data_IF_675325345530
#
_entry.id   IF_675325345530
#
_cell.length_a   1.000
_cell.length_b   1.000
_cell.length_c   1.000
_cell.angle_alpha   90.00
_cell.angle_beta   90.00
_cell.angle_gamma   90.00
#
_symmetry.space_group_name_H-M   'P 1'
#
loop_
_entity.id
_entity.type
_entity.pdbx_description
1 polymer ?
#
# COMPACT_ATOMS: atom_id res chain seq x y z
N UNK A 1 15.55 1.82 -15.18
CA UNK A 1 15.39 1.94 -16.36
C UNK A 1 13.77 2.66 -16.69
N UNK A 2 12.90 2.79 -15.59
CA UNK A 2 12.05 3.38 -15.97
C UNK A 2 12.02 4.91 -15.21
N UNK A 3 12.68 5.42 -13.96
CA UNK A 3 12.92 6.63 -14.39
C UNK A 3 13.89 7.22 -14.99
N UNK A 4 14.90 6.07 -15.70
CA UNK A 4 16.04 6.96 -16.88
C UNK A 4 15.43 7.31 -18.12
N UNK A 5 14.17 6.55 -18.17
CA UNK A 5 13.72 6.49 -19.15
C UNK A 5 12.44 8.08 -19.08
N UNK A 6 12.10 8.67 -18.33
CA UNK A 6 11.11 9.63 -17.90
C UNK A 6 9.81 9.08 -17.81
N UNK A 7 9.52 7.85 -17.18
CA UNK A 7 7.86 7.62 -16.96
C UNK A 7 7.43 7.34 -15.95
N UNK A 8 8.56 8.31 -14.86
CA UNK A 8 7.80 8.06 -13.06
C UNK A 8 8.90 9.57 -13.18
N UNK A 9 8.17 10.75 -12.96
CA UNK A 9 8.44 11.84 -12.09
C UNK A 9 8.68 11.41 -10.61
N UNK A 10 9.74 11.19 -9.89
CA UNK A 10 9.86 10.23 -8.95
C UNK A 10 10.98 9.58 -8.27
N UNK A 11 11.36 8.81 -7.48
CA UNK A 11 12.24 7.94 -7.20
C UNK A 11 12.02 6.36 -7.12
N UNK A 12 13.41 5.77 -7.73
CA UNK A 12 12.92 3.88 -7.51
C UNK A 12 14.08 3.85 -6.28
N UNK A 13 13.57 3.21 -5.76
CA UNK A 13 14.60 2.33 -4.40
C UNK A 13 14.38 1.01 -4.83
N UNK A 14 15.74 0.15 -5.01
CA UNK A 14 16.06 -1.31 -5.24
C UNK A 14 16.74 -1.71 -4.06
N UNK A 15 15.65 -2.15 -3.23
CA UNK A 15 16.10 -3.08 -1.52
C UNK A 15 16.84 -4.48 -1.85
N UNK A 16 17.22 -5.01 -0.62
CA UNK A 16 17.77 -6.23 -0.48
C UNK A 16 16.58 -7.51 -0.27
N UNK A 17 15.60 -6.57 0.37
CA UNK A 17 14.31 -7.64 1.00
C UNK A 17 12.88 -7.27 0.78
N UNK A 18 11.77 -7.80 0.40
CA UNK A 18 10.05 -6.87 0.38
C UNK A 18 10.28 -6.65 2.51
N UNK A 19 10.72 -7.48 3.30
CA UNK A 19 11.17 -6.74 4.81
C UNK A 19 11.17 -5.46 4.48
N UNK A 20 12.68 -5.02 3.78
CA UNK A 20 13.17 -3.84 3.84
C UNK A 20 12.55 -2.81 2.74
N UNK A 21 11.68 -3.04 1.88
CA UNK A 21 10.75 -2.35 0.95
C UNK A 21 9.50 -1.81 1.82
N UNK A 22 8.87 -2.59 2.41
CA UNK A 22 7.63 -2.06 3.00
C UNK A 22 8.45 -0.78 4.15
N UNK A 23 9.49 -1.33 5.06
CA UNK A 23 10.33 -0.48 5.50
C UNK A 23 10.54 0.99 5.15
N UNK A 24 11.37 1.01 4.25
CA UNK A 24 11.86 2.06 3.23
C UNK A 24 10.34 3.01 3.01
N UNK A 25 9.16 2.08 2.79
CA UNK A 25 8.36 2.69 2.13
C UNK A 25 7.34 3.26 3.28
N UNK A 26 7.64 3.08 4.38
CA UNK A 26 7.16 3.42 6.01
C UNK A 26 7.80 4.78 6.25
N UNK A 27 8.91 4.43 6.34
CA UNK A 27 10.05 5.95 6.27
C UNK A 27 9.89 6.70 5.10
N UNK A 28 9.48 6.53 3.80
CA UNK A 28 9.48 7.60 2.69
C UNK A 28 7.65 8.29 3.10
N UNK A 29 6.66 7.25 3.27
CA UNK A 29 5.63 7.70 4.06
C UNK A 29 5.42 8.60 5.11
N UNK A 30 6.33 8.64 6.01
CA UNK A 30 6.15 9.38 7.11
C UNK A 30 7.09 10.26 6.73
N UNK A 31 7.69 10.87 6.08
CA UNK A 31 8.72 11.57 5.90
C UNK A 31 7.90 12.58 4.54
N UNK A 32 6.41 12.31 4.40
CA UNK A 32 5.78 13.05 3.16
C UNK A 32 5.54 12.99 2.07
N UNK A 33 6.41 11.43 1.89
CA UNK A 33 6.02 10.99 -0.04
C UNK A 33 4.95 10.20 0.17
N UNK A 34 4.40 10.84 -1.41
CA UNK A 34 3.70 9.64 -2.13
C UNK A 34 4.43 8.60 -2.11
N UNK A 35 3.52 7.08 -1.57
CA UNK A 35 4.25 6.17 -1.93
C UNK A 35 3.65 4.63 -2.13
N UNK A 36 4.42 4.03 -3.40
CA UNK A 36 3.34 2.38 -3.80
C UNK A 36 4.62 1.67 -4.15
N UNK A 37 4.54 0.21 -4.01
CA UNK A 37 5.57 -0.77 -3.77
C UNK A 37 4.62 -2.04 -4.07
N UNK A 38 5.55 -2.74 -4.91
CA UNK A 38 4.35 -4.15 -5.13
C UNK A 38 5.46 -5.74 -4.86
N UNK A 39 4.33 -6.75 -4.39
CA UNK A 39 4.91 -7.75 -3.73
C UNK A 39 4.20 -9.03 -4.65
N UNK A 40 4.55 -10.52 -4.15
CA UNK A 40 3.71 -11.28 -4.29
C UNK A 40 4.09 -12.41 -3.22
N UNK A 41 2.89 -13.78 -3.00
CA UNK A 41 3.87 -14.63 -2.18
C UNK A 41 4.62 -14.87 -1.22
N UNK A 42 5.79 -15.50 -0.79
CA UNK A 42 6.84 -15.07 0.11
C UNK A 42 7.41 -13.97 0.04
N UNK A 43 7.32 -12.60 -0.72
CA UNK A 43 7.93 -11.25 -0.85
C UNK A 43 6.50 -11.29 0.09
N UNK A 44 5.94 -10.97 -0.09
CA UNK A 44 4.15 -10.99 1.05
C UNK A 44 4.34 -10.85 2.24
N UNK A 45 4.96 -12.18 2.45
CA UNK A 45 4.98 -12.79 3.96
C UNK A 45 5.87 -12.08 4.50
N UNK A 46 7.34 -11.92 3.56
CA UNK A 46 8.50 -11.07 4.41
C UNK A 46 8.00 -9.70 4.75
N UNK A 47 6.94 -8.69 3.70
CA UNK A 47 6.46 -7.52 4.39
C UNK A 47 5.75 -7.47 5.23
N UNK A 48 4.77 -8.35 6.16
CA UNK A 48 3.82 -8.91 6.76
C UNK A 48 3.92 -8.22 8.03
N UNK A 49 5.16 -8.39 9.04
CA UNK A 49 5.34 -7.45 10.34
C UNK A 49 5.28 -5.93 9.77
N UNK A 50 5.94 -5.54 8.85
CA UNK A 50 6.15 -4.20 8.65
C UNK A 50 4.68 -3.33 8.38
N UNK A 51 3.84 -4.39 7.61
CA UNK A 51 2.45 -3.76 7.30
C UNK A 51 1.39 -3.86 8.54
N UNK A 52 2.10 -4.35 9.61
CA UNK A 52 1.37 -3.55 10.97
C UNK A 52 1.62 -2.18 11.50
N UNK A 53 3.17 -1.60 11.04
CA UNK A 53 3.65 -0.39 11.14
C UNK A 53 2.56 1.04 10.50
N UNK A 54 3.09 0.34 9.28
CA UNK A 54 2.13 1.13 8.51
C UNK A 54 1.18 1.91 8.56
N UNK A 55 0.21 0.86 8.90
CA UNK A 55 -1.00 0.68 9.27
C UNK A 55 -1.71 1.25 10.86
N UNK A 56 -0.46 1.37 12.13
CA UNK A 56 -0.48 1.42 13.05
C UNK A 56 -0.30 3.03 13.17
N UNK A 57 0.58 3.36 12.10
CA UNK A 57 1.04 4.81 11.99
C UNK A 57 0.52 5.63 10.69
N UNK A 58 -0.93 5.12 10.24
CA UNK A 58 -2.12 5.62 9.31
C UNK A 58 -0.80 6.43 8.02
N UNK A 59 -0.09 5.66 7.53
CA UNK A 59 0.75 6.07 6.79
C UNK A 59 -0.02 5.51 5.71
N UNK A 60 -0.24 6.72 4.60
CA UNK A 60 -0.76 6.42 3.16
C UNK A 60 -0.25 5.54 1.98
N UNK A 61 -0.07 4.77 2.01
CA UNK A 61 0.98 3.54 1.28
C UNK A 61 -0.05 2.62 0.39
N UNK A 62 0.66 2.92 -0.33
CA UNK A 62 -0.03 1.83 -1.91
C UNK A 62 0.30 0.54 -2.27
N UNK A 63 -0.16 -0.84 -2.29
CA UNK A 63 0.77 -2.04 -1.90
C UNK A 63 -0.10 -2.80 -3.33
N UNK A 64 0.60 -3.33 -4.16
CA UNK A 64 -0.18 -3.67 -5.22
C UNK A 64 0.28 -5.27 -5.41
N UNK A 65 -0.40 -6.09 -4.57
CA UNK A 65 0.04 -7.71 -4.47
C UNK A 65 -0.44 -8.47 -5.67
N UNK A 66 0.34 -9.07 -6.38
CA UNK A 66 0.08 -10.16 -7.34
C UNK A 66 0.03 -11.58 -6.95
N UNK A 67 -1.38 -12.09 -6.40
CA UNK A 67 -1.54 -12.69 -5.46
C UNK A 67 -1.24 -14.07 -5.49
N UNK A 68 -0.62 -14.94 -5.31
CA UNK A 68 0.43 -15.65 -5.80
C UNK A 68 0.71 -16.92 -4.14
N UNK A 69 0.48 -18.44 -4.66
CA UNK A 69 0.35 -19.44 -3.54
C UNK A 69 1.78 -19.18 -2.72
N UNK A 70 1.21 -19.46 -1.18
CA UNK A 70 2.53 -20.00 -0.38
C UNK A 70 3.39 -21.11 -0.66
N UNK A 71 4.71 -20.72 -0.07
CA UNK A 71 5.70 -22.21 -0.40
C UNK A 71 5.62 -23.55 0.30
N UNK A 72 5.62 -24.81 -0.69
CA UNK A 72 5.49 -25.86 0.16
C UNK A 72 4.24 -26.35 -0.41
N UNK A 73 4.06 -27.04 -1.21
CA UNK A 73 5.32 -26.54 -2.13
C UNK A 73 5.73 -25.46 -3.24
N UNK A 74 6.66 -25.07 -3.09
CA UNK A 74 6.67 -23.68 -4.46
C UNK A 74 5.80 -24.38 -5.68
N UNK A 75 4.66 -23.38 -5.45
CA UNK A 75 3.89 -22.90 -6.51
C UNK A 75 3.93 -21.38 -7.16
N UNK A 76 4.20 -21.09 -8.10
CA UNK A 76 4.22 -19.25 -8.99
C UNK A 76 2.71 -18.88 -9.34
N UNK A 77 1.65 -20.12 -9.01
CA UNK A 77 0.33 -19.84 -10.07
C UNK A 77 -0.38 -18.92 -8.68
N UNK A 78 -1.57 -18.33 -9.21
CA UNK A 78 -2.31 -17.57 -8.30
C UNK A 78 -3.23 -18.38 -7.33
N UNK A 79 -3.26 -18.04 -6.16
CA UNK A 79 -4.42 -18.29 -5.02
C UNK A 79 -4.38 -17.53 -4.16
N UNK A 80 -5.05 -17.14 -3.37
CA UNK A 80 -5.41 -15.80 -1.73
C UNK A 80 -4.63 -16.30 -0.84
N UNK A 81 -3.39 -17.55 -0.70
CA UNK A 81 -3.19 -17.46 0.28
C UNK A 81 -2.21 -16.65 0.90
N UNK A 82 -1.66 -16.13 0.25
CA UNK A 82 -0.70 -14.40 0.49
C UNK A 82 -1.30 -13.74 1.15
N UNK A 83 -2.42 -13.36 0.37
CA UNK A 83 -4.11 -12.13 0.85
C UNK A 83 -4.57 -12.71 2.20
N UNK A 84 -4.16 -13.55 2.39
CA UNK A 84 -5.30 -13.89 3.52
C UNK A 84 -3.93 -13.50 4.78
N UNK A 85 -2.79 -13.31 4.57
CA UNK A 85 -1.48 -13.18 5.53
C UNK A 85 -1.74 -11.56 5.93
N UNK A 86 -2.40 -10.95 5.31
CA UNK A 86 -2.57 -9.59 5.04
C UNK A 86 -3.65 -8.93 5.83
N UNK A 87 -4.70 -10.14 5.90
CA UNK A 87 -5.97 -9.59 6.29
C UNK A 87 -6.27 -8.74 7.52
N UNK A 88 -5.42 -9.26 8.53
CA UNK A 88 -5.44 -8.77 9.90
C UNK A 88 -4.68 -7.61 10.03
N UNK A 89 -3.64 -7.48 9.42
CA UNK A 89 -2.77 -6.09 9.31
C UNK A 89 -3.39 -4.64 9.48
N UNK A 90 -4.63 -4.35 9.14
CA UNK A 90 -5.61 -3.20 9.93
C UNK A 90 -5.20 -1.97 8.04
N UNK A 91 -4.91 -3.18 6.92
CA UNK A 91 -5.24 -2.25 5.42
C UNK A 91 -6.19 -2.20 4.82
N UNK A 92 -6.55 -1.49 4.02
CA UNK A 92 -7.66 -1.56 3.21
C UNK A 92 -7.40 -2.26 2.44
N UNK A 93 -8.00 -3.62 1.95
CA UNK A 93 -8.21 -4.60 0.86
C UNK A 93 -8.76 -4.33 -0.07
N UNK A 94 -8.55 -4.14 -1.40
CA UNK A 94 -9.73 -3.91 -2.64
C UNK A 94 -8.93 -5.26 -3.77
N UNK A 95 -9.94 -5.59 -4.13
CA UNK A 95 -9.91 -6.77 -4.85
C UNK A 95 -10.08 -6.88 -6.98
N UNK A 96 -8.97 -6.53 -8.00
CA UNK A 96 -9.41 -7.02 -9.04
C UNK A 96 -9.11 -7.83 -10.24
N UNK A 97 -11.46 -7.87 -10.56
CA UNK A 97 -11.19 -9.15 -10.92
C UNK A 97 -10.62 -8.98 -12.46
N UNK A 98 -10.40 -8.26 -12.86
CA UNK A 98 -9.72 -7.93 -14.75
C UNK A 98 -8.58 -7.11 -14.61
N UNK A 99 -7.25 -6.66 -15.91
CA UNK A 99 -6.72 -5.92 -15.90
C UNK A 99 -7.13 -3.87 -15.78
N UNK A 100 -8.30 -4.06 -16.40
CA UNK A 100 -9.17 -2.40 -16.37
C UNK A 100 -8.97 -2.32 -14.87
N UNK A 101 -9.76 -2.87 -13.89
CA UNK A 101 -10.21 -3.18 -12.76
C UNK A 101 -8.50 -2.80 -11.86
N UNK A 102 -7.60 -3.51 -11.89
CA UNK A 102 -6.36 -3.31 -12.14
C UNK A 102 -5.67 -2.22 -12.09
N UNK A 103 -5.94 -1.31 -13.03
CA UNK A 103 -5.32 0.15 -12.86
C UNK A 103 -6.27 0.88 -12.15
N UNK A 104 -7.84 0.72 -12.65
CA UNK A 104 -8.44 1.91 -12.14
C UNK A 104 -8.47 1.69 -10.39
N UNK A 105 -8.67 0.78 -9.72
CA UNK A 105 -8.20 0.40 -8.44
C UNK A 105 -6.94 1.22 -8.10
N UNK A 106 -5.93 0.90 -8.70
CA UNK A 106 -4.39 0.72 -8.37
C UNK A 106 -4.97 2.72 -8.42
N UNK A 107 -4.96 3.60 -9.07
CA UNK A 107 -5.78 5.19 -8.53
C UNK A 107 -6.52 5.27 -7.37
N UNK A 108 -7.94 4.18 -7.49
CA UNK A 108 -9.02 4.69 -6.27
C UNK A 108 -8.03 4.63 -4.96
N UNK A 109 -7.24 3.24 -4.80
CA UNK A 109 -6.30 3.27 -4.06
C UNK A 109 -5.43 4.49 -3.55
N UNK A 110 -4.44 5.55 -4.35
CA UNK A 110 -4.25 6.80 -3.48
C UNK A 110 -5.38 7.12 -3.12
N UNK A 111 -6.21 7.77 -3.87
CA UNK A 111 -7.32 8.39 -3.41
C UNK A 111 -8.20 8.12 -2.10
N UNK A 112 -8.33 6.77 -2.04
CA UNK A 112 -9.05 6.51 -0.36
C UNK A 112 -7.61 6.31 0.46
N UNK A 113 -6.83 6.12 0.54
CA UNK A 113 -5.40 6.10 1.37
C UNK A 113 -5.34 7.38 1.79
N UNK A 114 -5.22 8.44 0.67
CA UNK A 114 -4.78 9.37 1.11
C UNK A 114 -5.87 10.54 1.32
N UNK A 115 -7.28 10.08 1.63
CA UNK A 115 -8.34 10.77 2.40
C UNK A 115 -8.12 11.02 3.65
N UNK A 116 -8.48 12.76 4.31
CA UNK A 116 -7.80 12.70 5.52
C UNK A 116 -8.60 11.89 7.05
N UNK A 117 -9.90 11.64 6.54
CA UNK A 117 -10.62 10.72 6.82
C UNK A 117 -10.68 9.27 7.07
N UNK A 118 -9.92 8.79 6.18
CA UNK A 118 -9.59 7.63 5.98
C UNK A 118 -8.13 7.48 6.63
N UNK A 119 -7.35 8.10 6.14
CA UNK A 119 -5.46 7.63 5.93
C UNK A 119 -5.26 6.23 6.84
N UNK A 120 -5.51 5.42 5.96
CA UNK A 120 -5.10 4.25 6.37
C UNK A 120 -3.94 3.74 4.53
N UNK A 121 -2.95 2.78 5.50
CA UNK A 121 -2.64 2.34 3.50
C UNK A 121 -3.47 1.37 2.80
N UNK A 122 -3.54 0.93 1.85
CA UNK A 122 -4.36 0.21 0.85
C UNK A 122 -3.78 -0.76 -0.38
N UNK A 123 -3.80 -2.07 0.05
CA UNK A 123 -3.72 -3.10 -0.55
C UNK A 123 -4.42 -3.12 -1.85
N UNK A 124 -3.99 -2.78 -3.15
CA UNK A 124 -4.68 -3.40 -4.39
C UNK A 124 -4.30 -5.26 -4.68
N UNK A 125 -5.37 -5.92 -5.13
CA UNK A 125 -4.98 -7.09 -4.96
C UNK A 125 -5.86 -7.60 -6.15
N UNK A 126 -4.75 -8.69 -7.20
CA UNK A 126 -4.75 -9.04 -8.62
C UNK A 126 -4.59 -10.55 -8.72
N UNK A 127 -5.49 -11.55 -9.54
CA UNK A 127 -4.62 -12.65 -9.42
C UNK A 127 -3.80 -13.08 -10.41
N UNK A 128 -2.41 -13.89 -9.44
CA UNK A 128 -1.74 -14.17 -10.55
C UNK A 128 -1.77 -14.99 -11.78
N UNK A 129 -0.99 -14.84 -12.41
CA UNK A 129 -1.56 -15.08 -14.21
C UNK A 129 -2.74 -15.34 -14.66
N UNK A 130 -3.93 -14.78 -14.25
CA UNK A 130 -5.19 -14.83 -14.53
C UNK A 130 -5.41 -13.40 -14.90
N UNK A 131 -5.00 -12.85 -13.75
CA UNK A 131 -5.09 -11.04 -14.04
C UNK A 131 -4.26 -10.55 -14.11
N UNK A 132 -2.97 -10.94 -13.94
CA UNK A 132 -1.77 -10.20 -14.42
C UNK A 132 -0.92 -10.23 -15.56
N UNK A 133 -1.05 -11.42 -16.42
CA UNK A 133 -0.57 -11.86 -17.27
C UNK A 133 -1.48 -11.89 -18.45
N UNK A 134 -2.82 -11.86 -17.95
CA UNK A 134 -3.68 -12.23 -19.30
C UNK A 134 -3.92 -10.72 -20.07
N UNK A 135 -3.19 -10.57 -21.34
CA UNK A 135 -3.51 -9.55 -22.18
C UNK A 135 -5.18 -8.98 -22.43
N UNK A 136 -5.64 -8.43 -22.00
CA UNK A 136 -7.04 -7.88 -22.32
C UNK A 136 -6.47 -6.19 -23.19
N UNK A 137 -7.72 -5.86 -23.56
CA UNK A 137 -7.61 -4.04 -24.08
C UNK A 137 -8.22 -3.31 -22.71
N UNK A 138 -7.33 -2.75 -22.41
CA UNK A 138 -7.63 -1.42 -21.36
C UNK A 138 -7.91 -0.44 -22.36
N UNK A 139 -8.46 1.03 -21.26
CA UNK A 139 -9.30 2.01 -21.73
C UNK A 139 -8.14 3.07 -20.32
N UNK A 140 -7.00 3.04 -19.94
CA UNK A 140 -5.93 4.41 -19.12
C UNK A 140 -6.70 5.29 -19.79
N UNK A 141 -6.41 6.12 -18.05
CA UNK A 141 -6.55 7.67 -18.03
C UNK A 141 -5.34 8.38 -18.78
N UNK A 142 -5.87 9.68 -19.41
CA UNK A 142 -4.73 10.11 -19.29
C UNK A 142 -3.76 10.71 -18.27
N UNK A 143 -2.11 11.10 -18.45
CA UNK A 143 -1.53 11.60 -17.31
C UNK A 143 -2.29 12.83 -16.19
N UNK A 144 -2.84 13.37 -17.47
CA UNK A 144 -3.67 14.44 -16.68
C UNK A 144 -5.24 14.78 -16.18
N UNK A 145 -5.90 13.82 -16.88
CA UNK A 145 -7.12 12.78 -15.87
C UNK A 145 -6.75 11.95 -14.85
N UNK A 146 -5.70 11.28 -14.97
CA UNK A 146 -5.55 10.69 -13.22
C UNK A 146 -4.86 11.52 -12.31
N UNK A 147 -4.22 12.42 -12.49
CA UNK A 147 -4.09 13.60 -11.63
C UNK A 147 -4.83 14.59 -10.89
N UNK A 148 -5.69 14.87 -11.89
CA UNK A 148 -6.92 15.71 -11.70
C UNK A 148 -8.00 14.45 -10.29
N UNK A 149 -8.05 13.47 -10.72
CA UNK A 149 -8.93 12.87 -10.30
C UNK A 149 -7.95 12.14 -8.74
N UNK A 150 -6.71 11.79 -8.95
CA UNK A 150 -6.23 12.04 -7.65
C UNK A 150 -5.70 12.92 -6.64
N UNK A 151 -5.49 14.20 -7.03
CA UNK A 151 -5.15 15.72 -6.97
C UNK A 151 -3.05 15.17 -6.13
N UNK A 152 -2.90 17.00 -5.51
CA UNK A 152 -2.19 17.03 -4.68
C UNK A 152 -1.94 16.44 -3.29
N UNK A 153 -0.83 15.57 -3.14
CA UNK A 153 -0.63 14.70 -2.36
C UNK A 153 -0.57 15.51 -0.92
N UNK A 154 -1.19 15.92 0.27
CA UNK A 154 -1.12 16.89 1.43
C UNK A 154 -0.80 15.74 2.63
N UNK A 155 1.17 16.22 3.08
CA UNK A 155 1.26 15.64 4.38
C UNK A 155 0.30 15.80 4.93
N UNK A 156 0.57 15.18 6.20
CA UNK A 156 0.18 15.33 7.77
C UNK A 156 1.22 14.67 8.51
N UNK A 157 1.26 16.13 9.05
CA UNK A 157 2.52 15.92 10.41
C UNK A 157 3.98 15.02 9.47
N UNK A 158 4.42 15.10 8.90
CA UNK A 158 5.51 14.94 8.04
C UNK A 158 7.10 14.83 9.06
N UNK A 159 7.67 14.07 9.00
CA UNK A 159 8.56 13.73 9.83
C UNK A 159 9.83 14.74 10.03
N UNK A 160 9.72 15.16 8.17
CA UNK A 160 10.55 16.10 7.98
C UNK A 160 10.72 17.92 8.08
N UNK A 161 9.56 18.06 8.45
CA UNK A 161 9.14 18.96 8.99
C UNK A 161 9.72 19.71 10.01
N UNK A 162 10.42 20.11 10.30
CA UNK A 162 11.65 20.57 10.91
C UNK A 162 10.79 21.84 11.94
N UNK A 163 9.42 22.56 11.61
CA UNK A 163 9.18 23.54 12.09
C UNK A 163 7.95 23.07 12.91
N UNK A 164 7.69 21.94 12.94
CA UNK A 164 6.42 20.97 13.75
C UNK A 164 7.14 19.98 13.76
N UNK A 165 8.06 19.36 14.22
CA UNK A 165 8.54 18.09 14.97
C UNK A 165 7.58 17.03 15.63
N UNK A 166 7.36 16.06 15.31
CA UNK A 166 6.67 14.84 15.16
C UNK A 166 7.47 13.86 15.53
N UNK A 167 6.60 12.62 16.39
CA UNK A 167 7.34 11.51 16.78
C UNK A 167 6.55 10.29 16.63
N UNK A 168 6.83 9.51 15.18
CA UNK A 168 6.04 7.93 14.78
C UNK A 168 6.53 6.31 15.70
N UNK A 169 5.77 6.14 15.87
CA UNK A 169 6.02 4.79 15.96
C UNK A 169 6.71 4.54 17.73
N UNK A 170 5.89 5.22 18.17
CA UNK A 170 6.61 4.96 19.81
C UNK A 170 5.71 4.24 20.49
N UNK A 171 6.58 3.60 21.46
CA UNK A 171 6.22 3.11 22.18
C UNK A 171 4.48 3.27 23.05
N UNK A 172 3.57 2.58 23.19
CA UNK A 172 2.57 2.91 24.08
C UNK A 172 2.14 1.29 24.61
N UNK A 173 2.06 2.13 26.20
CA UNK A 173 2.11 1.36 27.33
C UNK A 173 0.18 0.32 27.61
N UNK A 174 -0.06 -0.50 28.42
CA UNK A 174 -1.19 -1.20 28.25
C UNK A 174 -2.62 -0.04 28.21
N UNK A 175 -2.51 0.91 28.92
CA UNK A 175 -3.41 1.90 29.14
C UNK A 175 -3.57 2.96 27.55
N UNK A 176 -2.95 2.58 26.51
CA UNK A 176 -3.18 3.38 25.67
C UNK A 176 -3.35 2.15 24.19
N UNK A 177 -2.78 1.59 24.13
CA UNK A 177 -2.44 0.54 22.82
C UNK A 177 -3.66 0.07 23.04
N UNK A 178 -5.04 -0.24 23.30
CA UNK A 178 -6.26 -0.55 23.40
C UNK A 178 -6.80 0.54 22.20
N UNK A 179 -6.95 1.25 22.58
CA UNK A 179 -7.79 2.76 22.39
C UNK A 179 -6.86 3.35 20.90
N UNK A 180 -5.36 2.96 20.92
CA UNK A 180 -5.31 3.10 19.28
C UNK A 180 -5.81 1.94 18.45
N UNK A 181 -5.90 0.87 18.91
CA UNK A 181 -6.09 -0.23 17.84
C UNK A 181 -7.89 -0.25 17.63
N UNK A 182 -8.52 -0.05 18.63
CA UNK A 182 -10.00 0.41 18.70
C UNK A 182 -10.23 1.55 17.78
N UNK A 183 -9.37 2.64 17.50
CA UNK A 183 -9.95 3.76 16.50
C UNK A 183 -9.28 3.38 15.42
N UNK A 184 -7.88 2.75 15.00
CA UNK A 184 -7.76 2.37 13.81
C UNK A 184 -9.00 1.35 13.22
N UNK A 185 -9.61 0.10 14.04
CA UNK A 185 -10.96 -0.56 13.67
C UNK A 185 -11.83 0.39 13.22
N UNK A 186 -12.26 0.84 14.23
CA UNK A 186 -13.50 1.83 13.98
C UNK A 186 -13.20 2.87 12.51
N UNK A 187 -12.13 3.09 12.41
CA UNK A 187 -11.61 3.75 11.04
C UNK A 187 -11.74 3.38 9.93
N UNK A 188 -11.55 1.56 10.10
CA UNK A 188 -11.48 0.84 9.15
C UNK A 188 -13.33 0.35 8.53
N UNK A 189 -14.01 0.50 9.25
CA UNK A 189 -15.31 0.27 9.47
C UNK A 189 -16.16 1.47 9.24
N UNK A 190 -15.78 2.55 9.81
CA UNK A 190 -16.67 3.73 9.67
C UNK A 190 -15.80 4.50 8.28
N UNK A 191 -15.25 4.10 7.74
CA UNK A 191 -14.56 4.44 6.42
C UNK A 191 -15.48 4.62 4.90
N UNK A 192 -15.87 5.91 4.64
CA UNK A 192 -17.33 5.93 3.98
C UNK A 192 -16.89 5.58 2.09
#
# INVERSE_FOLDING_TARGET
>A
AYVANGYIDGEYVMVESEHAAMSGCVGASAAGGRVATATSSQGFALMVEVLYQASGMRLPIVLNVVNRALASPLNVRGDHADMYLGRDSGWIQIDAFNAQEAYDLALCAFKIGEDHSVRLPVMVHQDGFITSHTAQNVYPLTDEAAYNFIGDFQPVDDLLDFSRPVTYGAQTEEDWHFEHKAKQHKHLMDSP
#
